data_IF_112052874242
#
_entry.id   IF_112052874242
#
_cell.length_a   1.000
_cell.length_b   1.000
_cell.length_c   1.000
_cell.angle_alpha   90.00
_cell.angle_beta   90.00
_cell.angle_gamma   90.00
#
_symmetry.space_group_name_H-M   'P 1'
#
loop_
_entity.id
_entity.type
_entity.pdbx_description
1 polymer ?
#
# COMPACT_ATOMS: atom_id res chain seq x y z
N UNK A 1 -5.29 -6.49 -13.58
CA UNK A 1 -4.59 -6.01 -12.04
C UNK A 1 -4.21 -7.15 -11.69
N UNK A 2 -2.73 -6.97 -10.37
CA UNK A 2 -2.11 -8.22 -10.14
C UNK A 2 -2.64 -8.88 -8.88
N UNK A 3 -2.73 -10.21 -8.68
CA UNK A 3 -3.41 -10.71 -7.48
C UNK A 3 -2.86 -10.11 -6.07
N UNK A 4 -1.50 -9.78 -6.18
CA UNK A 4 -0.80 -8.94 -5.29
C UNK A 4 -1.46 -7.56 -4.82
N UNK A 5 -1.48 -6.97 -5.53
CA UNK A 5 -2.36 -5.54 -6.05
C UNK A 5 -3.30 -5.18 -5.68
N UNK A 6 -4.22 -6.49 -5.56
CA UNK A 6 -5.85 -6.16 -5.25
C UNK A 6 -5.82 -7.08 -3.64
N UNK A 7 -4.76 -7.96 -3.38
CA UNK A 7 -4.90 -8.65 -2.06
C UNK A 7 -4.32 -7.04 -1.10
N UNK A 8 -3.63 -5.97 -1.27
CA UNK A 8 -2.49 -5.11 -1.01
C UNK A 8 -3.54 -3.93 -0.74
N UNK A 9 -4.57 -3.78 -1.58
CA UNK A 9 -5.94 -2.45 -1.73
C UNK A 9 -6.59 -2.91 -0.91
N UNK A 10 -7.06 -4.49 -0.95
CA UNK A 10 -8.01 -4.90 0.02
C UNK A 10 -7.96 -4.76 1.55
N UNK A 11 -6.48 -5.38 1.77
CA UNK A 11 -5.98 -5.06 2.94
C UNK A 11 -5.98 -3.79 3.58
N UNK A 12 -5.33 -2.90 2.88
CA UNK A 12 -6.05 -1.37 3.15
C UNK A 12 -6.86 -0.54 3.23
N UNK A 13 -8.06 -1.29 2.37
CA UNK A 13 -9.35 -0.88 2.79
C UNK A 13 -10.15 -1.41 3.78
N UNK A 14 -9.56 -2.69 4.37
CA UNK A 14 -9.98 -2.85 5.75
C UNK A 14 -9.84 -2.05 6.91
N UNK A 15 -8.59 -1.07 6.84
CA UNK A 15 -8.22 -0.61 7.90
C UNK A 15 -9.35 0.75 8.32
N UNK A 16 -9.48 0.92 9.49
CA UNK A 16 -10.51 1.97 9.47
C UNK A 16 -9.67 3.38 8.92
N UNK A 17 -10.58 4.19 8.67
CA UNK A 17 -10.43 5.77 7.85
C UNK A 17 -9.37 6.45 8.18
N UNK A 18 -9.12 6.77 9.60
CA UNK A 18 -8.26 6.91 10.25
C UNK A 18 -6.92 6.69 10.12
N UNK A 19 -7.10 5.85 9.45
CA UNK A 19 -5.33 4.94 9.35
C UNK A 19 -5.02 5.15 7.55
N UNK A 20 -5.85 5.34 7.39
CA UNK A 20 -5.66 5.32 5.83
C UNK A 20 -5.56 6.83 5.97
N UNK A 21 -6.03 7.85 6.29
CA UNK A 21 -5.77 9.55 5.92
C UNK A 21 -4.26 9.54 5.85
N UNK A 22 -3.26 9.49 6.63
CA UNK A 22 -1.58 9.55 6.85
C UNK A 22 -1.21 9.00 6.00
N UNK A 23 -0.20 9.84 5.01
CA UNK A 23 1.01 8.97 4.43
C UNK A 23 2.14 8.40 5.05
N UNK A 24 2.23 8.70 6.30
CA UNK A 24 3.16 7.98 7.56
C UNK A 24 2.46 6.54 7.97
N UNK A 25 1.31 6.61 7.80
CA UNK A 25 0.35 5.43 8.13
C UNK A 25 0.85 4.23 6.52
N UNK A 26 0.55 5.29 5.37
CA UNK A 26 0.48 4.36 3.91
C UNK A 26 2.46 4.06 4.27
N UNK A 27 2.70 4.76 4.34
CA UNK A 27 4.29 4.00 4.79
C UNK A 27 4.68 2.77 5.27
N UNK A 28 4.08 3.09 6.67
CA UNK A 28 4.03 2.60 7.81
C UNK A 28 3.84 0.51 6.92
N UNK A 29 2.20 0.91 6.58
CA UNK A 29 1.62 -0.13 5.54
C UNK A 29 2.52 -0.67 4.91
N UNK A 30 2.84 0.19 3.77
CA UNK A 30 3.53 -0.80 2.52
C UNK A 30 4.82 -1.11 2.92
N UNK A 31 5.41 -0.54 4.38
CA UNK A 31 6.83 -2.00 4.72
C UNK A 31 6.66 -3.32 4.85
N UNK A 32 5.28 -3.01 5.79
CA UNK A 32 4.67 -4.31 6.36
C UNK A 32 4.21 -4.92 5.12
N UNK A 33 3.21 -4.53 3.95
CA UNK A 33 2.60 -5.40 3.04
C UNK A 33 4.09 -5.84 2.04
N UNK A 34 5.05 -4.81 2.11
CA UNK A 34 5.87 -5.67 1.48
C UNK A 34 7.00 -6.72 1.76
N UNK A 35 7.05 -7.24 3.05
CA UNK A 35 7.54 -8.05 3.53
C UNK A 35 6.04 -9.39 3.63
N UNK A 36 5.28 -9.08 3.81
CA UNK A 36 4.61 -10.49 3.09
C UNK A 36 3.88 -10.80 2.08
N UNK A 37 4.21 -9.87 1.40
CA UNK A 37 3.82 -9.86 -0.50
C UNK A 37 5.15 -10.41 -1.20
N UNK A 38 5.20 -10.96 -1.84
CA UNK A 38 6.24 -10.89 -2.91
C UNK A 38 6.21 -10.29 -4.43
N UNK A 39 6.52 -9.04 -4.07
CA UNK A 39 6.37 -8.11 -5.37
C UNK A 39 6.99 -8.50 -6.66
N UNK A 40 6.07 -8.54 -7.97
CA UNK A 40 6.63 -8.88 -9.17
C UNK A 40 8.45 -7.67 -9.51
N UNK A 41 9.23 -8.53 -9.93
CA UNK A 41 10.32 -7.53 -10.07
C UNK A 41 10.46 -6.28 -10.99
N UNK A 42 10.98 -5.18 -10.21
CA UNK A 42 10.76 -3.91 -10.83
C UNK A 42 11.78 -3.08 -10.67
N UNK A 43 12.33 -1.95 -11.53
CA UNK A 43 13.38 -0.59 -11.11
C UNK A 43 12.95 -0.26 -10.09
N UNK A 44 11.80 -0.57 -9.02
CA UNK A 44 11.13 0.72 -7.94
C UNK A 44 11.31 -0.62 -6.75
N UNK A 45 11.47 0.32 -5.43
CA UNK A 45 12.01 -0.39 -4.29
C UNK A 45 10.32 -1.24 -4.27
N UNK A 46 10.11 -2.53 -3.59
CA UNK A 46 8.80 -3.08 -3.03
C UNK A 46 7.84 -1.81 -2.49
N UNK A 47 8.68 -1.24 -1.78
CA UNK A 47 7.98 -0.12 -0.86
C UNK A 47 7.72 1.10 -1.72
N UNK A 48 8.06 1.71 -3.10
CA UNK A 48 7.97 2.89 -3.54
C UNK A 48 6.26 2.18 -4.21
N UNK A 49 6.72 0.97 -4.65
CA UNK A 49 5.55 -0.05 -5.52
C UNK A 49 4.04 0.47 -4.29
N UNK A 50 4.15 -0.33 -3.33
CA UNK A 50 2.75 -0.49 -3.00
C UNK A 50 2.78 1.33 -2.25
N UNK A 51 3.72 2.16 -1.98
CA UNK A 51 2.85 3.24 -1.68
C UNK A 51 2.38 3.66 -2.57
N UNK A 52 2.90 3.59 -4.05
CA UNK A 52 2.02 4.37 -5.02
C UNK A 52 0.53 4.11 -5.40
N UNK A 53 0.52 2.57 -5.10
CA UNK A 53 -0.60 2.41 -4.67
C UNK A 53 -1.89 2.94 -4.01
N UNK A 54 -1.24 3.23 -2.57
CA UNK A 54 -2.28 3.63 -1.78
C UNK A 54 -2.02 5.72 -1.51
N UNK A 55 -1.45 6.13 -2.44
CA UNK A 55 -1.12 7.22 -2.40
C UNK A 55 -2.55 8.26 -3.01
N UNK A 56 -3.41 7.59 -4.09
CA UNK A 56 -4.37 7.86 -4.43
C UNK A 56 -5.33 7.37 -3.78
N UNK A 57 -5.12 7.05 -2.75
CA UNK A 57 -6.29 5.92 -1.53
C UNK A 57 -5.98 6.76 -0.03
N UNK A 58 -5.09 7.78 0.12
CA UNK A 58 -4.32 8.64 1.52
C UNK A 58 -5.10 10.05 1.41
N UNK A 59 -5.98 9.85 2.43
CA UNK A 59 -7.25 11.09 1.58
C UNK A 59 -6.36 12.04 1.06
N UNK A 60 -6.71 12.56 0.36
CA UNK A 60 -7.11 13.96 -0.20
C UNK A 60 -7.82 14.37 0.69
N UNK A 61 -7.63 15.83 0.86
CA UNK A 61 -8.49 16.48 1.94
C UNK A 61 -9.85 17.15 1.48
#
# INVERSE_FOLDING_TARGET
MSKVRRAVIREWMLLAREKRQSGQQAAAFAKAASQRHNLPRSRRTPHAIIVGWLWPRTGRP
#
